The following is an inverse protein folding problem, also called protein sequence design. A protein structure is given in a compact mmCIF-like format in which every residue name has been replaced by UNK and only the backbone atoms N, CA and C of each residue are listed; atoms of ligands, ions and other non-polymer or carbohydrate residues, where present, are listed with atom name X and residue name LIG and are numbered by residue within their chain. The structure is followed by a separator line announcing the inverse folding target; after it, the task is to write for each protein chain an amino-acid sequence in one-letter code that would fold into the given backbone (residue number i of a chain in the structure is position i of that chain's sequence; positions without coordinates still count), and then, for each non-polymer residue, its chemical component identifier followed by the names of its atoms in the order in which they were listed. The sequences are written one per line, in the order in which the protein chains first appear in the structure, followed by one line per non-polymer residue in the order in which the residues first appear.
data_IF_517697530435
#
_entry.id   IF_517697530435
#
_cell.length_a   1.000
_cell.length_b   1.000
_cell.length_c   1.000
_cell.angle_alpha   90.00
_cell.angle_beta   90.00
_cell.angle_gamma   90.00
#
_symmetry.space_group_name_H-M   'P 1'
#
loop_
_entity.id
_entity.type
_entity.pdbx_description
1 polymer ?
#
# COMPACT_ATOMS: atom_id res chain seq x y z
N UNK A 1 -23.27 25.66 2.59
CA UNK A 1 -23.13 24.49 3.58
C UNK A 1 -24.41 23.59 2.93
N UNK A 2 -23.39 22.71 2.47
CA UNK A 2 -24.53 21.41 1.43
C UNK A 2 -24.82 19.87 2.68
N UNK A 3 -25.91 20.04 3.15
CA UNK A 3 -26.57 19.08 4.10
C UNK A 3 -26.80 17.86 2.99
N UNK A 4 -25.39 16.64 2.78
CA UNK A 4 -25.76 15.66 2.33
C UNK A 4 -27.39 14.94 2.90
N UNK A 5 -28.58 15.12 2.37
CA UNK A 5 -29.60 14.86 3.41
C UNK A 5 -29.71 12.90 3.32
N UNK A 6 -28.42 12.27 4.03
CA UNK A 6 -28.65 10.78 4.01
C UNK A 6 -29.40 10.26 4.90
N UNK A 7 -29.93 9.31 4.53
CA UNK A 7 -30.82 8.47 4.87
C UNK A 7 -30.31 7.90 6.23
N UNK A 8 -30.43 7.75 7.60
CA UNK A 8 -29.87 6.91 8.18
C UNK A 8 -29.95 5.89 7.90
N UNK A 9 -29.19 4.54 8.01
CA UNK A 9 -28.81 3.45 7.60
C UNK A 9 -28.70 2.36 8.68
N UNK A 10 -28.99 1.30 9.29
CA UNK A 10 -28.41 0.42 10.18
C UNK A 10 -27.67 -0.22 9.51
N UNK A 11 -26.07 -0.12 10.57
CA UNK A 11 -24.73 -1.11 9.73
C UNK A 11 -25.11 -2.40 10.45
N UNK A 12 -25.38 -3.31 8.77
CA UNK A 12 -25.39 -4.76 8.76
C UNK A 12 -23.97 -5.41 9.33
N UNK A 13 -24.11 -6.27 10.18
CA UNK A 13 -23.78 -7.57 10.66
C UNK A 13 -23.16 -8.06 9.56
N UNK A 14 -21.78 -7.93 9.20
CA UNK A 14 -20.77 -8.85 8.06
C UNK A 14 -20.66 -10.01 9.12
N UNK A 15 -21.02 -11.19 7.69
CA UNK A 15 -21.06 -12.19 8.57
C UNK A 15 -19.40 -13.06 8.88
N UNK A 16 -18.57 -11.92 8.18
CA UNK A 16 -17.36 -12.16 9.09
C UNK A 16 -16.60 -11.04 8.84
N UNK A 17 -15.37 -10.54 9.64
CA UNK A 17 -14.53 -9.32 9.96
C UNK A 17 -13.36 -9.89 9.60
N UNK A 18 -12.57 -9.74 8.23
CA UNK A 18 -11.34 -9.62 8.70
C UNK A 18 -10.43 -8.44 9.03
N UNK A 19 -10.35 -8.95 10.01
CA UNK A 19 -9.23 -8.04 11.57
C UNK A 19 -8.23 -7.75 10.43
N UNK A 20 -7.43 -6.54 10.13
CA UNK A 20 -6.42 -6.42 9.15
C UNK A 20 -5.08 -7.10 10.26
N UNK A 21 -4.43 -7.43 10.05
CA UNK A 21 -3.60 -8.62 10.97
C UNK A 21 -1.49 -8.42 10.43
N UNK A 22 -1.48 -8.13 9.38
CA UNK A 22 -0.33 -8.15 8.52
C UNK A 22 -0.37 -6.76 7.99
N UNK A 23 0.67 -5.53 8.14
CA UNK A 23 0.76 -4.57 7.86
C UNK A 23 2.05 -3.95 7.15
N UNK A 24 2.01 -3.26 6.05
CA UNK A 24 3.51 -2.93 5.24
C UNK A 24 3.01 -1.37 4.96
N UNK A 25 4.07 -0.75 6.35
CA UNK A 25 4.21 0.71 6.41
C UNK A 25 5.08 1.12 5.15
N UNK A 26 4.94 2.35 4.12
CA UNK A 26 5.78 2.19 3.45
C UNK A 26 6.38 4.03 2.66
N UNK A 27 7.38 3.78 3.11
CA UNK A 27 7.45 5.54 2.77
C UNK A 27 8.60 5.66 1.43
N UNK A 28 8.55 6.33 0.26
CA UNK A 28 9.39 6.41 -0.86
C UNK A 28 10.48 7.87 -0.78
N UNK A 29 11.54 7.85 -1.37
CA UNK A 29 12.11 9.15 -1.59
C UNK A 29 12.23 9.54 -3.14
N UNK A 30 12.61 10.31 -3.62
CA UNK A 30 12.63 10.31 -5.37
C UNK A 30 13.53 11.16 -5.77
N UNK A 31 14.49 11.31 -6.86
CA UNK A 31 15.17 11.91 -7.61
C UNK A 31 14.38 12.85 -8.72
N UNK A 32 14.23 14.20 -8.65
CA UNK A 32 13.28 14.78 -9.64
C UNK A 32 14.41 15.16 -10.67
N UNK A 33 14.12 15.19 -12.13
CA UNK A 33 14.37 14.98 -13.47
C UNK A 33 13.74 16.22 -14.03
N UNK A 34 14.10 16.68 -14.53
CA UNK A 34 13.42 18.10 -15.40
C UNK A 34 13.60 16.99 -17.02
N UNK A 35 12.45 16.66 -17.58
CA UNK A 35 12.29 16.55 -19.26
C UNK A 35 12.65 17.71 -20.37
N UNK A 36 13.19 17.66 -21.54
CA UNK A 36 13.40 18.80 -22.03
C UNK A 36 12.07 19.37 -22.30
N UNK A 37 10.66 19.12 -22.48
CA UNK A 37 10.02 19.63 -22.22
C UNK A 37 9.58 20.52 -20.83
N UNK A 38 10.05 20.66 -20.07
CA UNK A 38 9.80 21.38 -18.75
C UNK A 38 8.53 20.60 -17.57
N UNK A 39 8.97 19.23 -18.33
CA UNK A 39 7.74 18.27 -17.07
C UNK A 39 8.12 17.61 -16.42
N UNK A 40 8.22 17.58 -15.01
CA UNK A 40 8.64 16.84 -13.48
C UNK A 40 9.12 15.22 -13.57
N UNK A 41 9.45 14.93 -13.60
CA UNK A 41 9.62 12.96 -13.92
C UNK A 41 10.51 13.27 -12.25
N UNK A 42 9.43 11.86 -11.91
CA UNK A 42 9.85 11.53 -10.51
C UNK A 42 10.59 10.33 -10.78
N UNK A 43 11.34 9.45 -9.98
CA UNK A 43 12.11 8.34 -9.87
C UNK A 43 12.44 7.78 -8.70
N UNK A 44 12.53 6.37 -8.42
CA UNK A 44 12.78 5.72 -7.38
C UNK A 44 14.14 6.55 -6.99
N UNK A 45 14.53 6.44 -5.16
CA UNK A 45 15.63 6.68 -4.65
C UNK A 45 16.03 6.02 -4.11
N UNK A 46 15.31 6.03 -2.68
CA UNK A 46 15.47 4.72 -1.56
C UNK A 46 13.94 4.77 -1.50
N UNK A 47 14.17 3.82 -0.34
CA UNK A 47 12.19 3.81 0.61
C UNK A 47 12.90 3.03 1.63
N UNK A 48 12.11 3.22 2.79
CA UNK A 48 11.97 2.41 4.50
C UNK A 48 10.31 1.81 4.56
N UNK A 49 10.05 0.65 5.06
CA UNK A 49 9.24 -0.28 5.73
C UNK A 49 9.12 -0.97 6.91
N UNK A 50 8.04 -0.31 7.36
CA UNK A 50 7.90 -1.03 8.25
C UNK A 50 6.99 -2.38 8.76
N UNK A 51 6.92 -3.78 8.20
CA UNK A 51 6.43 -4.46 8.46
C UNK A 51 5.89 -4.57 10.51
N UNK A 52 4.42 -4.46 10.13
CA UNK A 52 4.15 -4.97 11.73
C UNK A 52 2.71 -6.04 11.41
N UNK A 53 3.10 -6.57 12.13
CA UNK A 53 2.19 -7.87 12.43
C UNK A 53 1.49 -8.17 14.20
N UNK A 54 0.52 -7.87 14.22
CA UNK A 54 -0.48 -7.36 15.11
C UNK A 54 -0.71 -9.13 16.05
N UNK A 55 -0.32 -9.16 17.27
CA UNK A 55 -0.60 -10.32 18.03
C UNK A 55 -2.03 -10.75 18.11
N UNK A 56 -2.36 -11.83 18.02
CA UNK A 56 -3.47 -12.68 17.71
C UNK A 56 -2.89 -14.45 18.62
N UNK A 57 -3.62 -14.92 19.52
CA UNK A 57 -4.15 -16.17 20.04
C UNK A 57 -2.56 -16.55 20.82
N UNK A 58 -1.91 -17.37 20.34
CA UNK A 58 -0.34 -17.53 20.34
C UNK A 58 0.60 -16.97 19.71
N UNK A 59 0.14 -15.97 18.71
CA UNK A 59 0.70 -15.50 17.71
C UNK A 59 1.35 -14.07 18.84
N UNK A 60 2.87 -13.68 18.84
CA UNK A 60 3.36 -12.85 19.46
C UNK A 60 3.10 -11.96 18.04
N UNK A 61 3.42 -10.29 18.63
CA UNK A 61 3.88 -9.27 17.89
C UNK A 61 4.98 -9.07 16.83
N UNK A 62 5.09 -8.85 16.12
CA UNK A 62 6.09 -8.75 15.02
C UNK A 62 6.37 -7.13 14.55
N UNK A 63 7.52 -6.61 14.76
CA UNK A 63 8.14 -5.26 13.96
C UNK A 63 8.98 -5.56 13.59
N UNK A 64 9.49 -4.94 12.03
CA UNK A 64 10.45 -5.50 11.10
C UNK A 64 10.54 -4.28 10.63
N UNK A 65 12.12 -3.59 10.57
CA UNK A 65 12.14 -1.99 9.80
C UNK A 65 13.32 -2.99 8.54
N UNK A 66 12.85 -2.49 7.30
CA UNK A 66 13.37 -2.76 5.83
C UNK A 66 14.04 -1.68 5.35
N UNK A 67 15.55 -1.28 5.18
CA UNK A 67 15.68 -0.28 3.73
C UNK A 67 15.45 -0.66 2.71
N UNK A 68 14.42 0.23 2.01
CA UNK A 68 14.87 -0.43 0.00
C UNK A 68 15.31 0.37 -0.48
N UNK A 69 16.75 -0.08 -1.28
CA UNK A 69 17.61 0.57 -1.94
C UNK A 69 17.36 0.11 -3.25
N UNK A 70 16.26 -0.82 -3.74
CA UNK A 70 15.68 -1.32 -5.39
C UNK A 70 14.08 -1.70 -4.82
N UNK A 71 13.61 -1.08 -5.88
CA UNK A 71 12.10 -1.67 -6.27
C UNK A 71 11.88 -3.09 -6.20
N UNK A 72 12.93 -3.44 -6.39
CA UNK A 72 13.07 -5.42 -6.88
C UNK A 72 12.93 -5.69 -4.99
N UNK A 73 13.93 -5.33 -3.81
CA UNK A 73 13.76 -5.67 -2.75
C UNK A 73 12.97 -5.52 -1.83
N UNK A 74 11.89 -4.30 -2.53
CA UNK A 74 10.43 -3.76 -1.70
C UNK A 74 9.61 -4.99 -2.09
N UNK A 75 9.47 -5.70 -3.60
CA UNK A 75 8.49 -6.21 -4.06
C UNK A 75 8.77 -8.00 -3.54
N UNK A 76 9.84 -8.20 -3.52
CA UNK A 76 10.34 -9.26 -2.73
C UNK A 76 9.80 -9.44 -1.76
N UNK A 77 10.00 -8.13 -0.58
CA UNK A 77 9.93 -8.54 0.53
C UNK A 77 8.09 -8.68 0.72
N UNK A 78 7.19 -7.78 -0.63
CA UNK A 78 6.00 -7.91 -0.30
C UNK A 78 5.34 -9.24 -0.25
N UNK A 79 5.94 -9.82 -1.79
CA UNK A 79 5.58 -11.19 -2.00
C UNK A 79 6.08 -12.10 -1.06
N UNK A 80 7.39 -12.16 -0.32
CA UNK A 80 7.59 -13.24 0.75
C UNK A 80 6.72 -12.64 2.10
N UNK A 81 6.04 -12.03 2.38
CA UNK A 81 5.01 -11.95 3.00
C UNK A 81 3.48 -12.06 3.04
N UNK A 82 2.98 -12.44 2.03
CA UNK A 82 2.03 -12.31 0.94
C UNK A 82 1.48 -14.43 1.26
N UNK A 83 1.02 -14.62 2.78
CA UNK A 83 0.79 -15.75 3.16
C UNK A 83 -0.74 -15.92 2.69
N UNK A 84 -1.07 -17.44 2.32
CA UNK A 84 -2.14 -18.08 2.64
C UNK A 84 -2.99 -17.71 3.16
N UNK A 85 -4.74 -17.38 2.57
CA UNK A 85 -5.51 -16.90 3.54
C UNK A 85 -5.33 -15.81 4.39
N UNK A 86 -4.39 -15.08 4.28
CA UNK A 86 -3.86 -13.73 4.83
C UNK A 86 -4.28 -12.33 4.07
N UNK A 87 -4.49 -10.91 4.17
CA UNK A 87 -4.25 -10.24 3.61
C UNK A 87 -3.27 -9.55 3.97
N UNK A 88 -2.72 -8.95 3.06
CA UNK A 88 -1.29 -7.91 3.79
C UNK A 88 -1.55 -6.85 3.18
N UNK A 89 -1.58 -5.95 4.04
CA UNK A 89 -2.11 -3.94 3.97
C UNK A 89 -0.78 -3.53 3.84
N UNK A 90 -0.91 -2.34 2.37
CA UNK A 90 0.48 -2.32 2.44
C UNK A 90 -0.31 -0.92 2.37
N UNK A 91 0.42 0.32 3.49
CA UNK A 91 0.09 1.82 3.94
C UNK A 91 0.95 2.25 3.68
N UNK A 92 0.40 3.83 2.60
CA UNK A 92 1.82 4.91 2.48
C UNK A 92 0.92 6.13 2.54
N UNK A 93 1.72 7.36 3.35
CA UNK A 93 0.31 8.38 3.46
C UNK A 93 0.15 9.05 1.95
N UNK A 94 1.00 9.06 0.93
CA UNK A 94 0.25 9.37 -0.50
C UNK A 94 0.17 7.76 -1.08
N UNK A 95 -0.16 6.67 -0.94
CA UNK A 95 -0.17 5.69 -1.49
C UNK A 95 -0.53 5.36 -2.94
N UNK A 96 -0.91 6.34 -4.03
CA UNK A 96 -1.24 6.44 -5.18
C UNK A 96 0.34 7.12 -5.84
N UNK A 97 1.08 7.95 -4.77
CA UNK A 97 2.25 8.21 -5.68
C UNK A 97 3.46 7.36 -4.97
N UNK A 98 3.27 6.69 -3.99
CA UNK A 98 4.36 5.92 -3.16
C UNK A 98 4.27 4.60 -4.35
N UNK A 99 3.06 4.31 -4.86
CA UNK A 99 2.65 2.69 -5.48
C UNK A 99 3.18 3.11 -7.19
N UNK A 100 3.03 4.41 -7.87
CA UNK A 100 3.25 4.27 -8.85
C UNK A 100 4.88 4.74 -9.11
N UNK A 101 5.55 5.20 -8.10
CA UNK A 101 7.15 5.22 -7.67
C UNK A 101 7.80 3.87 -7.55
N UNK A 102 6.98 3.18 -7.08
CA UNK A 102 7.48 1.37 -6.77
C UNK A 102 6.92 0.87 -8.06
N UNK A 103 6.33 0.82 -8.95
CA UNK A 103 6.25 0.58 -10.26
C UNK A 103 5.25 -1.13 -9.83
N UNK A 104 3.80 -0.16 -8.98
CA UNK A 104 2.95 -1.24 -8.51
C UNK A 104 2.66 -2.01 -9.15
N UNK A 105 1.44 -1.35 -10.57
CA UNK A 105 0.95 -2.24 -11.22
C UNK A 105 1.62 -3.13 -12.11
N UNK A 106 3.16 -2.58 -12.52
CA UNK A 106 3.69 -3.77 -13.53
C UNK A 106 4.34 -4.68 -12.52
N UNK A 107 4.97 -5.01 -10.81
CA UNK A 107 5.05 -5.84 -10.65
C UNK A 107 4.04 -6.57 -9.68
N UNK A 108 2.80 -6.28 -9.37
CA UNK A 108 1.74 -6.77 -9.72
C UNK A 108 1.22 -7.71 -10.63
N UNK A 109 0.89 -7.23 -11.63
CA UNK A 109 0.76 -7.80 -13.13
C UNK A 109 1.94 -8.62 -12.83
N UNK A 110 3.23 -8.98 -13.18
CA UNK A 110 4.07 -9.49 -13.59
C UNK A 110 4.11 -11.15 -12.49
N UNK A 111 3.45 -10.87 -11.49
CA UNK A 111 3.61 -12.00 -10.38
C UNK A 111 2.01 -12.61 -10.72
N UNK A 112 1.03 -12.22 -11.66
CA UNK A 112 -0.22 -12.71 -12.18
C UNK A 112 -1.55 -12.20 -11.27
N UNK A 113 -1.29 -11.40 -10.88
CA UNK A 113 -2.52 -10.56 -9.55
C UNK A 113 -2.83 -9.78 -10.03
N UNK A 114 -5.05 -9.95 -10.02
CA UNK A 114 -5.75 -9.27 -10.34
C UNK A 114 -6.01 -8.17 -9.52
N UNK A 115 -6.89 -7.13 -10.39
CA UNK A 115 -7.19 -5.88 -10.12
C UNK A 115 -8.69 -6.56 -9.59
N UNK A 116 -9.19 -6.37 -8.03
CA UNK A 116 -10.93 -6.70 -7.89
C UNK A 116 -11.23 -5.41 -7.85
N UNK A 117 -10.77 -4.46 -7.57
CA UNK A 117 -11.54 -3.35 -6.45
C UNK A 117 -10.19 -2.10 -7.18
N UNK A 118 -11.14 -0.36 -6.74
CA UNK A 118 -10.29 0.33 -6.84
C UNK A 118 -11.11 1.75 -6.78
N UNK A 119 -10.67 2.30 -5.56
CA UNK A 119 -11.77 3.29 -5.43
C UNK A 119 -10.70 4.65 -5.00
N UNK A 120 -10.72 5.56 -5.85
CA UNK A 120 -9.82 6.60 -5.63
C UNK A 120 -10.83 8.47 -5.36
N UNK A 121 -10.45 8.62 -4.70
CA UNK A 121 -11.80 9.77 -4.38
C UNK A 121 -10.83 11.27 -4.50
N UNK A 122 -9.78 11.47 -5.28
CA UNK A 122 -8.94 12.63 -5.77
C UNK A 122 -8.21 13.26 -4.57
N UNK A 123 -7.41 12.52 -4.35
CA UNK A 123 -6.28 13.92 -3.36
C UNK A 123 -5.50 14.30 -3.67
N UNK A 124 -6.17 15.64 -3.74
CA UNK A 124 -5.35 16.74 -4.38
C UNK A 124 -3.44 16.83 -5.13
N UNK A 125 -3.80 16.66 -6.41
CA UNK A 125 -2.30 17.02 -7.22
C UNK A 125 -1.51 18.26 -6.18
#
# INVERSE_FOLDING_TARGET
MSSINRKAHALRREKTMAIPRHFVFVDTETNQTKDKDGNIKQSFRLGWLCYYSRSYDTHKEKEEWFYIDTIGSFWDFVFSHCQQKCRLWIIARNVVFDFTILRGWENLRKEGYKLKFFHNNGLSV
#
